data_IF_694516979864
#
_entry.id   IF_694516979864
#
_cell.length_a   1.000
_cell.length_b   1.000
_cell.length_c   1.000
_cell.angle_alpha   90.00
_cell.angle_beta   90.00
_cell.angle_gamma   90.00
#
_symmetry.space_group_name_H-M   'P 1'
#
loop_
_entity.id
_entity.type
_entity.pdbx_description
1 polymer ?
#
# COMPACT_ATOMS: atom_id res chain seq x y z
N UNK A 1 -4.20 -55.84 13.39
CA UNK A 1 -3.25 -54.76 12.12
C UNK A 1 -4.49 -54.59 10.79
N UNK A 2 -4.99 -54.96 10.46
CA UNK A 2 -5.97 -54.35 9.49
C UNK A 2 -6.68 -53.21 9.47
N UNK A 3 -7.21 -53.20 11.25
CA UNK A 3 -8.40 -51.77 11.66
C UNK A 3 -7.05 -50.60 11.83
N UNK A 4 -5.65 -50.69 11.98
CA UNK A 4 -4.95 -49.54 12.65
C UNK A 4 -3.98 -49.20 11.14
N UNK A 5 -3.88 -50.28 9.82
CA UNK A 5 -3.94 -49.29 8.47
C UNK A 5 -5.34 -48.94 7.91
N UNK A 6 -5.81 -49.45 8.35
CA UNK A 6 -7.41 -47.98 7.93
C UNK A 6 -7.60 -47.12 8.64
N UNK A 7 -7.28 -46.79 10.08
CA UNK A 7 -6.97 -45.47 10.59
C UNK A 7 -6.12 -44.84 10.18
N UNK A 8 -4.52 -45.08 10.11
CA UNK A 8 -3.68 -44.62 9.57
C UNK A 8 -3.84 -43.98 8.18
N UNK A 9 -4.01 -44.53 7.28
CA UNK A 9 -5.04 -43.79 5.86
C UNK A 9 -5.87 -43.37 5.94
N UNK A 10 -6.70 -43.03 6.99
CA UNK A 10 -7.77 -42.21 7.15
C UNK A 10 -6.84 -40.72 7.70
N UNK A 11 -6.14 -40.90 8.53
CA UNK A 11 -4.86 -39.82 9.16
C UNK A 11 -4.53 -39.47 7.89
N UNK A 12 -3.84 -40.42 7.38
CA UNK A 12 -2.95 -39.17 6.23
C UNK A 12 -4.19 -38.58 4.92
N UNK A 13 -4.70 -39.00 4.75
CA UNK A 13 -5.76 -38.37 4.11
C UNK A 13 -6.33 -36.96 4.44
N UNK A 14 -6.45 -36.60 5.77
CA UNK A 14 -6.83 -35.28 6.57
C UNK A 14 -5.77 -34.30 6.10
N UNK A 15 -4.46 -35.45 6.81
CA UNK A 15 -3.13 -34.70 6.66
C UNK A 15 -3.09 -33.82 5.06
N UNK A 16 -3.68 -34.47 4.34
CA UNK A 16 -2.57 -34.37 2.63
C UNK A 16 -4.37 -32.90 2.56
N UNK A 17 -5.36 -32.98 3.00
CA UNK A 17 -6.45 -32.08 2.60
C UNK A 17 -6.10 -30.75 3.90
N UNK A 18 -5.62 -30.77 4.75
CA UNK A 18 -5.16 -29.84 5.41
C UNK A 18 -3.97 -29.08 4.82
N UNK A 19 -3.14 -29.80 4.50
CA UNK A 19 -1.96 -29.10 3.81
C UNK A 19 -2.60 -28.50 2.25
N UNK A 20 -3.31 -28.92 1.58
CA UNK A 20 -4.14 -28.31 0.50
C UNK A 20 -4.58 -26.97 1.12
N UNK A 21 -5.77 -27.16 1.89
CA UNK A 21 -5.98 -25.89 2.56
C UNK A 21 -4.85 -24.76 2.98
N UNK A 22 -3.48 -25.07 3.89
CA UNK A 22 -2.71 -24.28 3.81
C UNK A 22 -1.71 -23.55 2.57
N UNK A 23 -1.76 -24.39 1.76
CA UNK A 23 -1.36 -23.54 0.44
C UNK A 23 -2.15 -23.28 0.10
N UNK A 24 -3.68 -23.18 -0.01
CA UNK A 24 -4.98 -22.53 -0.94
C UNK A 24 -5.16 -21.08 -0.12
N UNK A 25 -4.75 -20.59 1.25
CA UNK A 25 -4.67 -19.60 1.78
C UNK A 25 -3.26 -19.04 1.98
N UNK A 26 -2.01 -19.71 1.24
CA UNK A 26 -0.52 -18.52 0.89
C UNK A 26 -1.36 -17.76 -0.17
N UNK A 27 -0.69 -16.53 0.66
CA UNK A 27 -0.32 -14.90 0.23
C UNK A 27 -1.57 -14.35 -0.24
N UNK A 28 -2.86 -14.04 0.92
CA UNK A 28 -3.70 -12.83 0.77
C UNK A 28 -3.10 -11.78 0.60
N UNK A 29 -3.04 -10.88 -0.73
CA UNK A 29 -2.59 -9.47 -0.84
C UNK A 29 -3.18 -8.97 0.73
N UNK A 30 -2.06 -7.76 1.18
CA UNK A 30 -2.35 -7.22 2.08
C UNK A 30 -3.84 -6.11 1.91
N UNK A 31 -4.68 -6.68 2.84
CA UNK A 31 -6.18 -5.81 2.29
C UNK A 31 -5.65 -4.66 3.37
N UNK A 32 -5.49 -3.58 2.21
CA UNK A 32 -5.64 -2.23 2.70
C UNK A 32 -7.42 -1.79 3.61
N UNK A 33 -7.64 -1.25 4.21
CA UNK A 33 -8.85 -0.91 4.31
C UNK A 33 -8.90 0.53 5.22
N UNK A 34 -9.14 1.46 4.20
CA UNK A 34 -9.25 2.74 4.78
C UNK A 34 -9.90 3.67 6.09
N UNK A 35 -9.06 3.88 6.85
CA UNK A 35 -9.78 4.51 8.33
C UNK A 35 -9.44 3.26 9.28
N UNK A 36 -9.09 2.46 9.09
CA UNK A 36 -8.76 1.15 10.12
C UNK A 36 -7.37 0.90 10.11
N UNK A 37 -6.46 1.33 9.38
CA UNK A 37 -4.73 1.16 9.67
C UNK A 37 -4.48 2.72 9.40
N UNK A 38 -3.49 3.07 9.96
CA UNK A 38 -2.71 4.25 10.14
C UNK A 38 -1.48 4.02 9.16
N UNK A 39 -0.81 5.28 8.51
CA UNK A 39 0.28 5.13 7.70
C UNK A 39 -0.09 5.61 6.04
N UNK A 40 1.65 5.01 5.60
CA UNK A 40 1.33 5.18 4.05
C UNK A 40 1.09 3.70 3.57
N UNK A 41 0.58 2.96 2.31
CA UNK A 41 0.50 1.67 2.02
C UNK A 41 0.72 2.47 0.00
N UNK A 42 1.72 1.48 -0.16
CA UNK A 42 2.64 1.60 -1.74
C UNK A 42 2.42 0.63 -2.31
N UNK A 43 2.68 0.27 -3.58
CA UNK A 43 1.73 -0.31 -4.55
C UNK A 43 1.93 -0.19 -6.26
N UNK A 44 2.54 -1.31 -6.90
CA UNK A 44 2.32 -1.13 -8.17
C UNK A 44 1.52 -1.58 -8.43
N UNK A 45 0.51 -1.24 -9.87
CA UNK A 45 -0.83 -1.79 -10.34
C UNK A 45 -0.17 -2.66 -11.31
N UNK A 46 -1.24 -2.88 -12.23
CA UNK A 46 -0.85 -3.98 -13.77
C UNK A 46 -0.72 -2.89 -15.11
N UNK A 47 -1.17 -1.41 -14.64
CA UNK A 47 -0.74 -0.77 -15.56
C UNK A 47 0.25 -0.36 -15.61
N UNK A 48 1.08 -0.52 -14.50
CA UNK A 48 2.46 0.29 -13.70
C UNK A 48 2.28 1.51 -12.95
N UNK A 49 1.12 1.93 -12.99
CA UNK A 49 0.77 2.66 -12.12
C UNK A 49 1.39 2.72 -10.46
N UNK A 50 1.94 3.43 -10.33
CA UNK A 50 2.43 3.67 -8.78
C UNK A 50 1.27 4.22 -7.85
N UNK A 51 0.51 3.79 -6.84
CA UNK A 51 -0.01 3.98 -6.07
C UNK A 51 0.20 4.51 -4.59
N UNK A 52 0.24 5.62 -3.92
CA UNK A 52 0.70 5.98 -2.47
C UNK A 52 -0.65 6.48 -2.07
N UNK A 53 -0.83 5.89 -0.70
CA UNK A 53 -2.00 6.11 -0.05
C UNK A 53 -1.68 5.50 0.82
N UNK A 54 -2.42 6.88 2.19
CA UNK A 54 -1.95 7.08 3.08
C UNK A 54 -3.25 7.06 3.90
N UNK A 55 -3.23 6.94 5.31
CA UNK A 55 -4.40 6.97 6.17
C UNK A 55 -4.47 6.31 7.69
N UNK A 56 -5.75 6.91 8.03
CA UNK A 56 -5.91 7.77 9.65
C UNK A 56 -6.32 6.47 10.94
N UNK A 57 -6.32 6.34 11.63
CA UNK A 57 -7.25 5.73 12.52
C UNK A 57 -7.67 6.71 13.50
N UNK A 58 -8.79 7.50 12.83
CA UNK A 58 -9.31 8.25 13.88
C UNK A 58 -8.57 9.48 14.54
N UNK A 59 -7.50 9.59 14.00
CA UNK A 59 -6.56 10.88 14.70
C UNK A 59 -6.24 11.72 13.44
N UNK A 60 -6.33 13.06 13.81
CA UNK A 60 -5.78 14.08 12.74
C UNK A 60 -4.53 13.87 12.56
N UNK A 61 -4.02 13.87 11.36
CA UNK A 61 -2.52 13.40 11.34
C UNK A 61 -2.23 14.07 9.40
N UNK A 62 -1.05 14.94 9.64
CA UNK A 62 -0.42 15.53 8.39
C UNK A 62 0.32 14.30 7.77
N UNK A 63 0.11 14.07 6.81
CA UNK A 63 1.30 13.64 6.04
C UNK A 63 1.86 14.34 4.78
N UNK A 64 3.30 14.31 4.81
CA UNK A 64 3.40 14.97 3.72
C UNK A 64 5.18 14.03 3.25
N UNK A 65 5.90 14.73 2.48
CA UNK A 65 6.69 14.10 1.83
C UNK A 65 6.47 14.77 0.40
N UNK A 66 8.39 13.75 -0.46
CA UNK A 66 8.52 13.40 -1.28
C UNK A 66 8.73 12.28 -2.57
N UNK A 67 8.59 11.82 -3.51
CA UNK A 67 8.72 10.97 -4.42
C UNK A 67 9.78 11.84 -5.49
N UNK A 68 11.21 10.83 -5.66
CA UNK A 68 11.74 11.20 -6.42
C UNK A 68 12.19 9.59 -7.81
N UNK A 69 12.23 10.24 -8.64
CA UNK A 69 12.88 9.10 -9.71
C UNK A 69 14.00 9.26 -10.14
N UNK A 70 14.63 8.53 -11.06
CA UNK A 70 15.70 9.02 -12.50
C UNK A 70 14.93 8.75 -13.86
N UNK A 71 13.43 8.36 -13.77
CA UNK A 71 12.78 8.57 -15.24
C UNK A 71 11.50 9.88 -15.16
N UNK A 72 10.85 9.79 -15.63
CA UNK A 72 9.83 11.30 -15.56
C UNK A 72 8.97 10.58 -15.01
N UNK A 73 7.91 11.39 -14.52
CA UNK A 73 6.01 11.53 -14.75
C UNK A 73 5.67 12.19 -15.59
N UNK A 74 5.09 10.88 -16.43
CA UNK A 74 4.02 10.97 -17.39
C UNK A 74 2.51 11.74 -16.98
N UNK A 75 1.97 11.32 -15.91
CA UNK A 75 0.54 11.77 -15.37
C UNK A 75 0.34 11.28 -13.89
N UNK A 76 -0.18 12.11 -13.38
CA UNK A 76 -0.67 12.11 -11.78
C UNK A 76 -2.18 12.33 -11.68
N UNK A 77 -2.94 11.83 -10.57
CA UNK A 77 -4.45 12.24 -10.24
C UNK A 77 -4.02 11.91 -8.23
N UNK A 78 -5.03 12.65 -8.42
CA UNK A 78 -5.46 12.44 -6.57
C UNK A 78 -6.36 11.92 -6.44
N UNK A 79 -6.84 11.38 -5.02
CA UNK A 79 -8.22 11.17 -4.68
C UNK A 79 -8.71 11.25 -3.50
N UNK A 80 -9.71 12.33 -3.43
CA UNK A 80 -10.16 12.12 -1.96
C UNK A 80 -9.56 13.44 -1.27
N UNK A 81 -8.53 13.79 -1.86
CA UNK A 81 -7.81 15.28 -1.66
C UNK A 81 -9.05 16.81 -1.38
N UNK A 82 -8.60 17.42 0.24
CA UNK A 82 -9.22 18.58 0.08
C UNK A 82 -8.80 19.44 -0.72
N UNK A 83 -9.46 20.97 -0.34
CA UNK A 83 -8.73 22.10 -0.91
C UNK A 83 -7.35 22.76 -0.33
N UNK A 84 -7.21 22.11 0.88
CA UNK A 84 -6.16 22.94 1.47
C UNK A 84 -4.64 21.73 1.22
N UNK A 85 -4.96 20.67 0.88
CA UNK A 85 -3.81 19.39 0.23
C UNK A 85 -3.24 20.56 -0.78
N UNK A 86 -1.88 19.52 -1.25
CA UNK A 86 -0.66 20.30 -1.98
C UNK A 86 0.07 19.10 -2.78
N UNK A 87 0.01 19.37 -3.81
CA UNK A 87 1.18 18.91 -4.95
C UNK A 87 1.71 19.77 -5.56
N UNK A 88 3.02 19.36 -5.67
CA UNK A 88 4.15 20.38 -6.96
C UNK A 88 4.99 19.27 -7.51
N UNK A 89 4.64 19.01 -9.19
CA UNK A 89 5.88 18.28 -9.56
C UNK A 89 7.32 19.35 -9.96
N UNK A 90 8.49 18.98 -9.11
CA UNK A 90 9.25 19.76 -9.58
C UNK A 90 10.52 18.42 -10.24
N UNK A 91 11.61 19.18 -10.58
CA UNK A 91 12.89 18.68 -10.95
C UNK A 91 12.51 18.13 -12.51
N UNK A 92 11.91 19.22 -13.35
CA UNK A 92 11.25 18.66 -14.96
C UNK A 92 10.55 17.20 -14.86
N UNK A 93 9.46 16.94 -14.10
CA UNK A 93 8.49 16.18 -14.24
C UNK A 93 9.45 14.33 -13.43
N UNK A 94 10.48 14.79 -12.65
CA UNK A 94 11.20 13.97 -11.78
C UNK A 94 10.98 13.77 -10.32
N UNK A 95 10.00 14.80 -9.83
CA UNK A 95 9.80 14.95 -8.09
C UNK A 95 8.11 14.97 -7.75
N UNK A 96 7.64 14.30 -7.26
CA UNK A 96 6.48 14.38 -6.30
C UNK A 96 7.15 15.17 -5.13
N UNK A 97 6.33 16.73 -4.71
CA UNK A 97 6.67 17.14 -3.14
C UNK A 97 5.17 17.10 -2.76
N UNK A 98 4.35 16.81 -1.54
CA UNK A 98 3.09 16.91 -1.35
C UNK A 98 3.05 16.66 0.52
N UNK A 99 1.84 17.63 0.22
CA UNK A 99 1.30 17.89 1.82
C UNK A 99 -0.21 17.55 1.50
N UNK A 100 -0.57 17.00 2.53
CA UNK A 100 -2.07 16.62 3.03
C UNK A 100 -2.41 16.51 4.18
N UNK A 101 -3.63 16.79 4.84
CA UNK A 101 -3.94 16.88 5.91
C UNK A 101 -5.17 15.49 6.37
N UNK A 102 -5.54 14.68 6.99
CA UNK A 102 -6.58 13.81 7.24
C UNK A 102 -7.20 13.58 8.44
N UNK A 103 -8.54 14.07 8.80
CA UNK A 103 -9.16 14.94 10.14
C UNK A 103 -10.22 13.54 10.62
N UNK A 104 -11.05 14.04 11.17
CA UNK A 104 -12.24 12.89 11.66
C UNK A 104 -13.02 12.05 10.87
N UNK A 105 -13.15 13.01 10.04
CA UNK A 105 -14.35 13.04 8.36
C UNK A 105 -13.38 12.48 7.29
N UNK A 106 -12.47 12.29 7.49
CA UNK A 106 -11.67 11.95 6.29
C UNK A 106 -10.23 11.50 6.49
N UNK A 107 -10.76 9.92 5.65
CA UNK A 107 -9.62 8.63 6.18
C UNK A 107 -8.74 8.40 5.54
N UNK A 108 -8.51 9.04 3.87
CA UNK A 108 -7.40 8.26 3.22
C UNK A 108 -7.40 9.39 2.46
N UNK A 109 -6.42 9.79 1.77
CA UNK A 109 -6.36 9.96 0.48
C UNK A 109 -5.40 9.19 -0.05
N UNK A 110 -5.40 9.62 -1.61
CA UNK A 110 -4.36 8.84 -2.61
C UNK A 110 -3.91 9.43 -4.11
N UNK A 111 -2.93 9.60 -4.46
CA UNK A 111 -1.96 9.86 -5.30
C UNK A 111 -0.94 8.64 -5.92
N UNK A 112 -1.81 8.98 -7.57
CA UNK A 112 -1.94 7.60 -8.35
C UNK A 112 -0.84 8.32 -9.32
N UNK A 113 0.18 8.09 -9.90
CA UNK A 113 0.95 8.40 -10.93
C UNK A 113 1.80 7.08 -11.97
N UNK A 114 1.92 7.73 -13.26
CA UNK A 114 2.45 6.87 -13.79
C UNK A 114 4.12 7.03 -14.45
N UNK A 115 5.06 6.23 -13.95
CA UNK A 115 6.59 6.16 -14.38
C UNK A 115 6.64 5.85 -15.66
N UNK A 116 7.66 6.69 -16.43
CA UNK A 116 8.21 6.38 -17.65
C UNK A 116 9.78 6.49 -17.75
N UNK A 117 10.26 5.56 -17.81
CA UNK A 117 12.08 5.41 -17.93
C UNK A 117 12.43 5.48 -16.64
N UNK A 118 11.79 4.76 -15.97
CA UNK A 118 12.84 4.65 -14.64
C UNK A 118 13.44 3.33 -14.14
N UNK A 119 14.54 3.56 -13.21
CA UNK A 119 15.10 2.30 -13.09
C UNK A 119 14.44 1.84 -11.06
N UNK A 120 14.65 3.62 -10.61
CA UNK A 120 14.32 3.16 -9.11
C UNK A 120 13.06 4.21 -8.63
N UNK A 121 12.30 4.13 -7.53
CA UNK A 121 11.94 4.92 -6.75
C UNK A 121 12.76 5.47 -5.62
N UNK A 122 12.54 6.79 -5.18
CA UNK A 122 13.25 6.70 -3.95
C UNK A 122 12.15 7.77 -2.97
N UNK A 123 12.00 7.63 -1.54
CA UNK A 123 10.80 8.25 -0.94
C UNK A 123 11.22 8.56 0.31
N UNK A 124 10.84 9.98 0.48
CA UNK A 124 11.26 10.56 2.19
C UNK A 124 9.98 10.97 2.16
N UNK A 125 9.19 10.19 3.67
CA UNK A 125 7.60 10.30 3.56
C UNK A 125 7.74 10.73 5.12
N UNK A 126 6.40 11.16 5.41
CA UNK A 126 6.80 11.90 7.42
C UNK A 126 5.17 12.24 7.54
N UNK A 127 4.82 11.59 8.29
CA UNK A 127 3.75 11.93 9.26
C UNK A 127 3.96 12.74 10.54
N UNK A 128 3.33 13.34 10.52
CA UNK A 128 3.41 15.40 11.38
C UNK A 128 4.96 15.65 11.71
N UNK A 129 5.46 15.98 10.55
CA UNK A 129 6.38 16.05 10.28
C UNK A 129 7.81 15.27 10.69
N UNK A 130 7.44 13.53 11.57
CA UNK A 130 7.87 12.51 12.11
C UNK A 130 7.94 11.69 10.99
N UNK A 131 9.65 10.76 11.28
CA UNK A 131 9.60 9.36 10.70
C UNK A 131 8.90 8.55 12.08
N UNK A 132 7.41 8.41 12.02
CA UNK A 132 6.53 7.56 12.53
C UNK A 132 6.95 6.39 11.85
N UNK A 133 7.39 4.78 12.40
CA UNK A 133 7.61 3.77 11.95
C UNK A 133 6.44 3.13 12.70
N UNK A 134 5.79 3.07 11.14
CA UNK A 134 4.31 2.27 11.14
C UNK A 134 4.66 0.77 11.94
#
# INVERSE_FOLDING_TARGET
MYKYIKIFKLILIFLLLFLIVIIGVGCNRIFFIPGASYGYYIWEDKDNNIHIVWSIDRKDANFNGWIAMDGEIQDYKTLDWEENDNIKILENNKKIEFNATLGEDDYSDEIIFTPIDYSYLEFDLKINDGYELS
#
